data_IF_491364516146
#
_entry.id   IF_491364516146
#
_cell.length_a   1.000
_cell.length_b   1.000
_cell.length_c   1.000
_cell.angle_alpha   90.00
_cell.angle_beta   90.00
_cell.angle_gamma   90.00
#
_symmetry.space_group_name_H-M   'P 1'
#
loop_
_entity.id
_entity.type
_entity.pdbx_description
1 polymer ?
#
# COMPACT_ATOMS: atom_id res chain seq x y z
N UNK A 1 -15.89 -21.02 2.95
CA UNK A 1 -14.83 -20.80 3.26
C UNK A 1 -14.47 -21.45 2.13
N UNK A 2 -12.80 -20.79 1.36
CA UNK A 2 -12.45 -21.68 0.94
C UNK A 2 -12.06 -23.18 1.44
N UNK A 3 -10.84 -23.99 0.39
CA UNK A 3 -10.45 -25.27 1.20
C UNK A 3 -9.31 -24.89 1.75
N UNK A 4 -9.12 -25.76 3.04
CA UNK A 4 -8.08 -25.53 4.18
C UNK A 4 -7.16 -26.89 4.11
N UNK A 5 -5.74 -26.84 3.30
CA UNK A 5 -4.66 -28.29 3.88
C UNK A 5 -4.03 -28.09 5.60
N UNK A 6 -4.51 -28.91 6.08
CA UNK A 6 -3.54 -29.00 7.54
C UNK A 6 -2.56 -28.90 8.28
N UNK A 7 -1.71 -28.53 6.82
CA UNK A 7 -0.31 -28.49 6.89
C UNK A 7 0.19 -27.16 6.13
N UNK A 8 -0.64 -26.77 5.12
CA UNK A 8 -0.37 -25.62 4.16
C UNK A 8 -1.20 -24.51 4.46
N UNK A 9 -2.47 -24.46 5.12
CA UNK A 9 -3.47 -23.74 5.25
C UNK A 9 -4.12 -23.62 3.90
N UNK A 10 -3.86 -22.12 3.77
CA UNK A 10 -4.41 -21.72 2.10
C UNK A 10 -3.79 -21.71 1.04
N UNK A 11 -2.45 -21.72 1.69
CA UNK A 11 -1.27 -21.65 0.13
C UNK A 11 -1.74 -22.07 -1.09
N UNK A 12 -2.29 -23.15 -1.26
CA UNK A 12 -2.20 -23.81 -2.39
C UNK A 12 -3.73 -23.03 -3.14
N UNK A 13 -4.48 -22.83 -2.50
CA UNK A 13 -5.79 -22.01 -3.04
C UNK A 13 -4.91 -20.42 -3.34
N UNK A 14 -3.89 -20.24 -2.49
CA UNK A 14 -3.45 -18.57 -3.09
C UNK A 14 -2.67 -18.85 -4.05
N UNK A 15 -1.56 -19.81 -4.57
CA UNK A 15 -0.88 -20.19 -5.56
C UNK A 15 -2.25 -20.33 -6.66
N UNK A 16 -2.97 -20.63 -6.21
CA UNK A 16 -3.96 -20.93 -8.06
C UNK A 16 -4.33 -19.50 -8.13
N UNK A 17 -4.83 -18.75 -7.33
CA UNK A 17 -5.28 -17.16 -7.40
C UNK A 17 -4.30 -16.44 -8.20
N UNK A 18 -2.94 -16.73 -7.91
CA UNK A 18 -1.67 -15.58 -7.88
C UNK A 18 -1.56 -16.31 -9.38
N UNK A 19 -1.77 -17.62 -9.81
CA UNK A 19 -1.47 -17.85 -11.21
C UNK A 19 -2.24 -17.56 -12.23
N UNK A 20 -3.31 -16.88 -11.79
CA UNK A 20 -4.33 -16.07 -12.71
C UNK A 20 -4.01 -14.61 -13.11
N UNK A 21 -3.05 -14.21 -12.48
CA UNK A 21 -2.77 -12.46 -11.57
C UNK A 21 -1.88 -12.24 -12.78
N UNK A 22 -2.20 -11.03 -13.26
CA UNK A 22 -0.54 -10.59 -14.18
C UNK A 22 0.38 -10.62 -13.31
N UNK A 23 2.05 -11.31 -14.08
CA UNK A 23 2.73 -10.62 -13.53
C UNK A 23 3.29 -9.85 -12.18
N UNK A 24 2.74 -8.96 -12.37
CA UNK A 24 3.26 -7.73 -11.35
C UNK A 24 2.00 -7.02 -11.15
N UNK A 25 0.95 -8.18 -10.93
CA UNK A 25 -0.31 -7.57 -9.87
C UNK A 25 -0.23 -7.34 -8.75
N UNK A 26 -0.72 -6.18 -8.08
CA UNK A 26 -0.37 -5.56 -6.65
C UNK A 26 -0.95 -7.00 -5.43
N UNK A 27 -0.09 -7.84 -4.66
CA UNK A 27 -0.57 -8.30 -4.00
C UNK A 27 -2.22 -8.38 -3.27
N UNK A 28 -2.02 -7.15 -2.88
CA UNK A 28 -3.65 -6.89 -2.23
C UNK A 28 -5.08 -6.90 -3.52
N UNK A 29 -4.76 -7.16 -4.41
CA UNK A 29 -5.80 -8.06 -5.09
C UNK A 29 -5.91 -9.51 -4.92
N UNK A 30 -5.42 -10.10 -3.92
CA UNK A 30 -5.67 -11.81 -3.54
C UNK A 30 -7.12 -11.53 -2.77
N UNK A 31 -6.86 -10.65 -1.65
CA UNK A 31 -8.05 -10.94 -0.47
C UNK A 31 -9.52 -10.50 -1.48
N UNK A 32 -9.41 -9.70 -2.60
CA UNK A 32 -10.65 -9.66 -3.83
C UNK A 32 -10.79 -10.63 -3.87
N UNK A 33 -9.93 -11.33 -5.20
CA UNK A 33 -9.60 -12.30 -5.99
C UNK A 33 -10.89 -13.60 -5.30
N UNK A 34 -9.74 -13.74 -4.25
CA UNK A 34 -10.28 -15.09 -2.89
C UNK A 34 -11.82 -14.81 -2.76
N UNK A 35 -12.36 -14.00 -2.80
CA UNK A 35 -13.82 -13.83 -2.33
C UNK A 35 -14.69 -13.28 -4.01
N UNK A 36 -14.33 -13.24 -4.80
CA UNK A 36 -15.04 -13.71 -6.24
C UNK A 36 -14.93 -14.91 -6.30
N UNK A 37 -13.89 -15.90 -5.87
CA UNK A 37 -13.99 -17.43 -6.54
C UNK A 37 -14.75 -17.95 -5.26
N UNK A 38 -15.16 -17.08 -4.34
CA UNK A 38 -15.76 -18.06 -3.13
C UNK A 38 -16.85 -17.20 -3.04
N UNK A 39 -17.82 -17.02 -3.37
CA UNK A 39 -19.21 -15.82 -3.60
C UNK A 39 -19.70 -16.01 -2.11
N UNK A 40 -20.04 -17.53 -1.91
CA UNK A 40 -20.84 -17.94 -0.37
C UNK A 40 -20.07 -16.71 0.96
N UNK A 41 -18.92 -16.33 0.53
CA UNK A 41 -17.37 -16.36 1.63
C UNK A 41 -18.19 -14.71 2.11
N UNK A 42 -18.76 -14.38 2.97
CA UNK A 42 -18.64 -13.44 3.89
C UNK A 42 -17.65 -12.26 3.89
N UNK A 43 -17.59 -11.25 3.82
CA UNK A 43 -16.89 -9.64 3.73
C UNK A 43 -15.83 -9.98 4.75
N UNK A 44 -16.01 -11.26 5.94
CA UNK A 44 -14.95 -11.07 6.90
C UNK A 44 -14.18 -12.82 6.98
N UNK A 45 -12.95 -13.04 6.97
CA UNK A 45 -12.46 -14.28 6.93
C UNK A 45 -11.24 -14.77 7.20
N UNK A 46 -10.20 -15.63 7.42
CA UNK A 46 -9.25 -15.95 7.94
C UNK A 46 -8.58 -16.43 6.49
N UNK A 47 -7.16 -16.40 6.44
CA UNK A 47 -6.30 -16.20 5.63
C UNK A 47 -5.20 -16.92 6.21
N UNK A 48 -4.80 -18.22 6.24
CA UNK A 48 -3.55 -19.00 6.43
C UNK A 48 -2.75 -19.06 5.22
N UNK A 49 -1.37 -18.67 5.61
CA UNK A 49 -0.59 -19.16 4.44
C UNK A 49 1.03 -19.27 5.39
N UNK A 50 0.33 -20.35 6.26
CA UNK A 50 1.70 -20.83 7.29
C UNK A 50 2.18 -21.74 5.95
N UNK A 51 3.61 -21.38 6.03
CA UNK A 51 4.83 -21.12 7.15
C UNK A 51 5.16 -19.70 6.31
N UNK A 52 4.58 -19.27 5.45
CA UNK A 52 4.77 -18.31 4.63
C UNK A 52 3.89 -17.09 5.59
N UNK A 53 3.25 -17.18 5.97
CA UNK A 53 2.39 -15.60 5.94
C UNK A 53 2.04 -15.89 7.81
N UNK A 54 1.49 -15.35 8.64
CA UNK A 54 1.09 -15.59 9.89
C UNK A 54 -0.42 -15.36 9.42
N UNK A 55 -1.40 -16.09 10.16
CA UNK A 55 -2.95 -16.00 10.34
C UNK A 55 -3.25 -14.60 9.76
N UNK A 56 -3.92 -14.14 9.08
CA UNK A 56 -4.41 -13.38 8.54
C UNK A 56 -5.82 -12.92 8.80
N UNK A 57 -6.60 -12.05 9.85
CA UNK A 57 -7.79 -11.60 9.22
C UNK A 57 -7.96 -10.32 8.24
N UNK A 58 -8.93 -11.09 6.94
CA UNK A 58 -9.10 -10.40 6.04
C UNK A 58 -10.87 -9.76 6.45
N UNK A 59 -10.54 -8.60 6.38
CA UNK A 59 -11.59 -7.54 6.72
C UNK A 59 -12.17 -6.54 5.65
N UNK A 60 -13.34 -7.07 4.81
CA UNK A 60 -13.54 -6.53 3.34
C UNK A 60 -14.95 -5.68 3.68
N UNK A 61 -14.91 -5.24 5.31
CA UNK A 61 -16.49 -4.73 5.41
C UNK A 61 -16.05 -3.36 6.12
N UNK A 62 -16.53 -2.27 5.71
CA UNK A 62 -16.39 -0.68 5.63
C UNK A 62 -16.42 -0.68 7.17
N UNK A 63 -17.94 -1.42 8.10
CA UNK A 63 -18.29 -0.98 9.15
C UNK A 63 -17.52 -1.79 10.01
N UNK A 64 -17.14 -2.71 9.83
CA UNK A 64 -16.11 -3.78 10.98
C UNK A 64 -14.61 -3.03 10.69
N UNK A 65 -14.19 -2.43 9.36
CA UNK A 65 -12.84 -1.69 9.60
C UNK A 65 -13.16 -0.32 10.41
N UNK A 66 -13.87 0.49 10.32
CA UNK A 66 -13.92 1.63 11.21
C UNK A 66 -13.85 0.85 13.07
N UNK A 67 -14.69 -0.07 12.79
CA UNK A 67 -14.62 -0.73 14.42
C UNK A 67 -12.86 -0.72 15.02
N UNK A 68 -12.26 -1.25 14.02
CA UNK A 68 -11.01 -1.79 14.27
C UNK A 68 -9.60 -0.85 13.95
N UNK A 69 -9.96 0.01 12.91
CA UNK A 69 -9.43 1.11 12.61
C UNK A 69 -9.44 2.62 13.39
N UNK A 70 -10.63 3.07 14.25
CA UNK A 70 -11.01 4.59 14.57
C UNK A 70 -11.37 4.32 15.59
N UNK A 71 -12.38 3.28 16.35
CA UNK A 71 -13.08 2.96 17.17
C UNK A 71 -12.29 2.44 18.58
N UNK A 72 -11.42 1.41 18.00
CA UNK A 72 -11.03 1.16 18.42
C UNK A 72 -9.30 0.50 17.70
N UNK A 73 -9.10 1.56 18.07
CA UNK A 73 -7.17 1.29 17.35
C UNK A 73 -6.26 0.44 18.17
N UNK A 74 -6.44 -0.90 17.35
CA UNK A 74 -5.82 -1.81 17.19
C UNK A 74 -4.22 -1.60 17.03
N UNK A 75 -3.03 -2.43 17.83
CA UNK A 75 -1.76 -2.17 17.66
C UNK A 75 -1.19 -3.08 16.67
N UNK A 76 -0.20 -1.89 15.86
CA UNK A 76 0.53 -2.45 14.83
C UNK A 76 0.44 -4.04 14.73
N UNK A 77 0.80 -4.07 13.54
CA UNK A 77 2.03 -5.36 13.11
C UNK A 77 3.39 -5.68 13.61
N UNK A 78 3.50 -6.34 14.33
CA UNK A 78 5.15 -6.29 14.80
C UNK A 78 5.88 -6.22 14.11
N UNK A 79 5.96 -7.35 13.30
CA UNK A 79 6.19 -8.05 11.90
C UNK A 79 7.22 -6.32 11.04
N UNK A 80 6.04 -5.45 11.06
CA UNK A 80 6.20 -4.26 10.38
C UNK A 80 7.44 -3.55 11.18
N UNK A 81 7.31 -3.37 12.54
CA UNK A 81 8.69 -3.15 12.97
C UNK A 81 10.32 -3.78 12.61
N UNK A 82 9.85 -5.16 12.78
CA UNK A 82 11.12 -5.83 12.71
C UNK A 82 11.77 -5.69 10.97
N UNK A 83 10.75 -5.57 10.30
CA UNK A 83 11.08 -5.13 8.69
C UNK A 83 11.69 -3.65 8.97
N UNK A 84 11.49 -2.68 9.30
CA UNK A 84 11.87 -1.22 9.08
C UNK A 84 13.08 -0.79 10.33
N UNK A 85 12.73 -1.98 11.35
CA UNK A 85 14.01 -1.53 12.27
C UNK A 85 15.29 -1.16 11.41
N UNK A 86 15.85 -1.81 10.43
CA UNK A 86 16.99 -1.68 10.01
C UNK A 86 17.52 -0.47 9.31
N UNK A 87 16.43 0.36 8.66
CA UNK A 87 16.26 1.55 7.50
C UNK A 87 16.10 2.70 9.07
N UNK A 88 15.47 2.40 9.89
CA UNK A 88 14.85 3.74 10.64
C UNK A 88 15.54 3.42 12.40
N UNK A 89 15.23 2.33 12.41
CA UNK A 89 15.73 2.13 13.86
C UNK A 89 14.31 2.25 14.86
N UNK A 90 13.36 1.90 14.33
CA UNK A 90 11.95 2.15 14.84
C UNK A 90 11.66 3.23 14.92
N UNK A 91 12.21 4.63 14.27
CA UNK A 91 11.76 5.59 14.52
C UNK A 91 11.35 6.57 13.17
N UNK A 92 10.22 5.48 12.43
CA UNK A 92 9.35 6.03 11.94
C UNK A 92 8.02 6.31 12.10
N UNK A 93 7.47 6.96 11.13
CA UNK A 93 5.22 7.15 11.22
C UNK A 93 5.09 5.93 11.55
N UNK A 94 5.48 4.76 10.51
CA UNK A 94 4.63 3.52 10.39
C UNK A 94 4.89 2.40 11.29
N UNK A 95 6.31 2.60 12.04
CA UNK A 95 6.48 1.86 12.99
C UNK A 95 5.84 1.79 14.50
N UNK A 96 5.98 3.58 14.72
CA UNK A 96 6.21 4.15 15.97
C UNK A 96 4.50 3.79 16.69
N UNK A 97 4.02 3.44 17.80
CA UNK A 97 3.11 3.28 18.08
C UNK A 97 2.42 4.71 19.35
N UNK A 98 1.57 5.00 19.52
CA UNK A 98 0.47 5.65 20.46
C UNK A 98 1.21 7.00 20.60
N UNK A 99 1.74 7.46 21.92
CA UNK A 99 2.13 8.71 22.05
C UNK A 99 3.22 9.18 21.24
N UNK A 100 4.46 8.48 21.09
CA UNK A 100 5.60 8.92 20.18
C UNK A 100 5.25 9.10 19.00
N UNK A 101 4.32 8.38 18.15
CA UNK A 101 3.89 7.88 16.94
C UNK A 101 2.53 9.84 16.79
N UNK A 102 1.69 10.15 17.74
CA UNK A 102 1.21 11.17 17.75
C UNK A 102 2.28 12.49 18.31
N UNK A 103 3.09 12.59 18.46
CA UNK A 103 3.72 13.58 18.48
C UNK A 103 4.72 14.02 17.51
N UNK A 104 5.23 12.78 16.82
CA UNK A 104 5.90 12.66 15.22
C UNK A 104 4.67 12.99 13.94
N UNK A 105 3.77 12.71 14.15
CA UNK A 105 2.58 12.76 13.55
C UNK A 105 2.21 14.20 13.02
N UNK A 106 1.94 14.74 14.67
CA UNK A 106 1.32 16.40 14.74
C UNK A 106 2.77 17.24 13.78
N UNK A 107 4.02 16.73 14.10
CA UNK A 107 4.98 17.74 13.48
C UNK A 107 4.88 17.51 11.82
N UNK A 108 4.88 16.72 11.54
CA UNK A 108 5.00 16.10 9.98
C UNK A 108 3.44 16.42 9.33
N UNK A 109 2.55 16.34 9.86
CA UNK A 109 0.91 17.05 9.44
C UNK A 109 1.21 18.63 9.05
N UNK A 110 2.23 19.43 9.61
CA UNK A 110 2.30 20.81 9.11
C UNK A 110 2.77 20.70 7.93
N UNK A 111 3.68 20.20 7.32
CA UNK A 111 4.60 19.81 5.79
C UNK A 111 3.07 19.46 5.08
N UNK A 112 2.00 18.90 5.28
CA UNK A 112 0.73 18.36 4.71
C UNK A 112 -0.92 19.97 5.07
N UNK A 113 -0.18 21.15 5.59
CA UNK A 113 -1.13 21.71 5.97
C UNK A 113 -1.55 22.29 4.09
N UNK A 114 -2.63 22.83 4.36
CA UNK A 114 -3.18 23.45 2.97
C UNK A 114 -2.58 24.80 2.44
N UNK A 115 -1.91 25.49 3.19
CA UNK A 115 -1.34 26.63 3.32
C UNK A 115 0.09 26.19 2.80
N UNK A 116 0.91 25.20 3.03
CA UNK A 116 1.82 24.57 2.49
C UNK A 116 1.77 24.27 1.61
N UNK A 117 0.96 23.13 0.92
CA UNK A 117 0.61 22.74 -0.22
C UNK A 117 0.54 23.12 -1.14
N UNK A 118 -0.14 24.83 -1.13
CA UNK A 118 -0.90 25.48 -2.01
C UNK A 118 0.68 26.18 -2.44
N UNK A 119 2.29 26.71 -1.37
CA UNK A 119 2.97 27.14 -2.12
C UNK A 119 3.53 26.41 -3.08
N UNK A 120 3.26 24.61 -3.07
CA UNK A 120 4.13 23.69 -3.52
C UNK A 120 3.72 23.49 -5.11
N UNK A 121 2.65 23.77 -5.19
CA UNK A 121 1.82 23.84 -6.58
C UNK A 121 2.57 24.38 -7.62
N UNK A 122 3.10 25.23 -7.59
CA UNK A 122 3.79 25.79 -9.27
C UNK A 122 5.33 25.11 -9.27
N UNK A 123 6.05 24.16 -8.22
CA UNK A 123 7.05 22.85 -8.56
C UNK A 123 6.24 21.75 -9.02
N UNK A 124 4.94 21.30 -8.43
CA UNK A 124 4.23 19.90 -8.98
C UNK A 124 3.86 20.51 -10.35
N UNK A 125 3.45 21.12 -10.94
CA UNK A 125 2.95 21.91 -12.05
C UNK A 125 4.13 22.08 -13.04
N UNK A 126 5.14 22.17 -12.57
CA UNK A 126 6.38 22.17 -13.19
C UNK A 126 6.99 21.04 -13.58
N UNK A 127 7.49 20.11 -12.56
CA UNK A 127 7.53 18.75 -13.28
C UNK A 127 6.58 18.03 -13.62
N UNK A 128 5.09 18.19 -12.96
CA UNK A 128 3.95 17.69 -14.67
C UNK A 128 3.94 17.83 -15.59
N UNK A 129 4.48 19.16 -15.75
CA UNK A 129 4.57 19.67 -17.75
C UNK A 129 5.74 18.55 -17.98
N UNK A 130 7.12 18.77 -17.23
CA UNK A 130 8.32 17.59 -18.03
C UNK A 130 7.84 16.27 -18.30
N UNK A 131 6.97 16.27 -17.77
CA UNK A 131 6.41 14.21 -17.65
C UNK A 131 5.13 14.12 -19.03
N UNK A 132 4.80 15.21 -19.00
CA UNK A 132 4.12 15.38 -19.91
C UNK A 132 4.50 15.80 -21.14
N UNK A 133 5.86 16.52 -21.43
CA UNK A 133 6.77 16.32 -22.45
C UNK A 133 7.08 15.30 -23.04
N UNK A 134 7.52 14.22 -22.00
CA UNK A 134 8.32 12.82 -22.19
C UNK A 134 7.12 12.27 -23.12
N UNK A 135 6.18 12.22 -22.18
CA UNK A 135 4.68 11.30 -22.32
C UNK A 135 4.22 11.72 -24.20
N UNK A 136 4.58 12.98 -24.55
CA UNK A 136 4.07 13.81 -26.07
C UNK A 136 4.95 12.82 -26.85
N UNK A 137 6.18 12.91 -26.43
CA UNK A 137 7.74 12.38 -27.18
C UNK A 137 7.91 10.77 -27.26
N UNK A 138 7.26 10.07 -26.39
CA UNK A 138 6.44 8.93 -26.83
C UNK A 138 5.49 8.46 -27.61
N UNK A 139 4.52 9.37 -27.40
CA UNK A 139 3.45 9.10 -28.59
C UNK A 139 3.77 9.62 -29.90
N UNK A 140 4.58 10.40 -30.29
CA UNK A 140 5.23 10.90 -31.56
C UNK A 140 5.75 9.54 -32.23
N UNK A 141 6.86 9.28 -31.24
CA UNK A 141 7.95 7.92 -31.56
C UNK A 141 6.52 6.84 -32.15
N UNK A 142 5.91 6.43 -31.32
CA UNK A 142 4.75 5.82 -31.35
C UNK A 142 5.22 4.06 -31.07
N UNK A 143 5.83 4.53 -29.88
CA UNK A 143 7.15 3.08 -29.37
C UNK A 143 6.08 2.93 -28.06
N UNK A 144 6.66 1.91 -27.36
CA UNK A 144 6.27 1.52 -26.14
C UNK A 144 6.84 1.38 -24.89
N UNK A 145 6.46 2.32 -24.01
CA UNK A 145 7.34 2.32 -22.61
C UNK A 145 6.98 1.88 -21.24
N UNK A 146 7.63 1.45 -20.36
CA UNK A 146 7.02 1.45 -19.30
C UNK A 146 6.75 2.28 -18.80
N UNK A 147 5.47 2.50 -18.64
CA UNK A 147 4.62 3.95 -17.90
C UNK A 147 4.77 4.15 -15.90
N UNK A 148 5.36 2.61 -15.39
CA UNK A 148 5.51 2.44 -13.85
C UNK A 148 7.04 3.61 -14.08
N UNK A 149 7.69 3.33 -14.61
CA UNK A 149 9.49 3.90 -14.48
C UNK A 149 9.30 5.72 -14.85
N UNK A 150 8.34 5.94 -15.65
CA UNK A 150 8.48 7.34 -15.58
C UNK A 150 7.48 8.06 -14.54
N UNK A 151 6.37 7.11 -14.41
CA UNK A 151 4.99 8.01 -12.94
C UNK A 151 6.02 8.10 -11.93
N UNK A 152 7.12 6.67 -11.48
CA UNK A 152 7.76 6.83 -10.04
C UNK A 152 8.91 7.73 -10.59
N UNK A 153 9.66 8.17 -11.41
CA UNK A 153 10.24 9.72 -11.46
C UNK A 153 9.67 10.74 -11.30
N UNK A 154 8.29 11.20 -11.79
CA UNK A 154 7.08 12.12 -11.58
C UNK A 154 7.09 12.21 -9.84
N UNK A 155 6.73 11.07 -9.48
CA UNK A 155 6.65 11.13 -7.77
C UNK A 155 8.06 11.35 -6.90
N UNK A 156 9.18 11.20 -7.78
CA UNK A 156 10.27 11.60 -6.85
C UNK A 156 11.20 12.85 -7.15
N UNK A 157 10.94 13.22 -8.26
CA UNK A 157 10.64 14.67 -9.00
C UNK A 157 10.10 15.84 -7.68
N UNK A 158 8.66 15.46 -8.11
CA UNK A 158 7.78 16.52 -7.15
C UNK A 158 8.24 16.13 -5.21
N UNK A 159 8.53 15.12 -4.71
CA UNK A 159 8.67 15.15 -3.21
C UNK A 159 10.21 15.31 -3.13
N UNK A 160 11.08 15.58 -4.23
CA UNK A 160 12.36 15.67 -3.95
C UNK A 160 12.17 17.38 -4.04
N UNK A 161 11.47 18.03 -5.17
CA UNK A 161 11.30 19.50 -5.07
C UNK A 161 10.49 20.00 -3.83
N UNK A 162 9.75 19.13 -3.00
CA UNK A 162 8.85 19.87 -2.03
C UNK A 162 9.21 19.60 -0.56
N UNK A 163 10.43 18.55 -0.81
CA UNK A 163 11.06 18.48 0.88
C UNK A 163 12.81 18.92 0.73
N UNK A 164 13.45 18.83 -0.25
CA UNK A 164 14.70 19.42 -0.53
C UNK A 164 14.92 20.26 -0.88
#
# INVERSE_FOLDING_TARGET
MPPHNPIFGHVFVLARILSKLLKDAYPHYLADQLRQSYPDMGPIFYLDAWPFITLTLVVASPATLAQITTEHVLPKFPAINDFLYPLANGRDLVSMDNREWKFWRSIFNLGFSASHLMTSVPDIVRETTVFCEVLEDHARKQDTFPMKTLTDNLAMDVIGKVVL
#
